data_IF_479583165519
#
_entry.id   IF_479583165519
#
_cell.length_a   1.000
_cell.length_b   1.000
_cell.length_c   1.000
_cell.angle_alpha   90.00
_cell.angle_beta   90.00
_cell.angle_gamma   90.00
#
_symmetry.space_group_name_H-M   'P 1'
#
loop_
_entity.id
_entity.type
_entity.pdbx_description
1 polymer ?
#
# COMPACT_ATOMS: atom_id res chain seq x y z
N UNK A 1 -15.33 -3.65 -1.30
CA UNK A 1 -14.71 -3.03 -0.86
C UNK A 1 -13.41 -3.55 -1.92
N UNK A 2 -12.86 -2.82 -2.07
CA UNK A 2 -12.04 -2.89 -3.25
C UNK A 2 -10.19 -2.27 -2.91
N UNK A 3 -9.49 -2.96 -3.36
CA UNK A 3 -7.85 -2.49 -3.06
C UNK A 3 -7.70 -2.00 -4.94
N UNK A 4 -7.78 -1.18 -5.39
CA UNK A 4 -7.35 -0.64 -6.56
C UNK A 4 -6.21 -1.62 -7.11
N UNK A 5 -6.02 -1.24 -8.77
CA UNK A 5 -4.89 -1.83 -9.46
C UNK A 5 -3.91 -0.60 -9.03
N UNK A 6 -3.93 0.49 -9.15
CA UNK A 6 -3.28 1.79 -8.75
C UNK A 6 -2.70 0.96 -7.47
N UNK A 7 -2.96 0.72 -6.34
CA UNK A 7 -2.58 0.55 -5.21
C UNK A 7 -1.99 -0.96 -5.07
N UNK A 8 -2.56 -1.75 -6.34
CA UNK A 8 -1.83 -3.26 -5.63
C UNK A 8 -0.24 -2.65 -6.70
N UNK A 9 -0.36 -2.26 -7.78
CA UNK A 9 0.76 -1.90 -8.30
C UNK A 9 1.99 -0.93 -8.01
N UNK A 10 1.41 0.00 -6.69
CA UNK A 10 1.99 0.63 -5.68
C UNK A 10 3.02 -0.10 -4.99
N UNK A 11 2.65 -1.19 -4.81
CA UNK A 11 2.81 -2.05 -3.58
C UNK A 11 4.08 -2.92 -3.77
N UNK A 12 3.85 -3.41 -5.76
CA UNK A 12 4.75 -4.33 -5.84
C UNK A 12 5.78 -3.59 -6.68
N UNK A 13 5.49 -2.08 -7.08
CA UNK A 13 6.60 -1.30 -7.42
C UNK A 13 7.48 -1.14 -6.80
N UNK A 14 7.04 -0.94 -5.45
CA UNK A 14 7.53 -0.66 -3.80
C UNK A 14 8.53 -1.60 -3.64
N UNK A 15 8.09 -2.45 -3.56
CA UNK A 15 8.69 -4.15 -3.30
C UNK A 15 9.80 -4.24 -4.02
N UNK A 16 9.72 -3.77 -5.43
CA UNK A 16 11.13 -4.34 -6.51
C UNK A 16 11.75 -2.88 -5.69
N UNK A 17 11.77 -1.82 -5.50
CA UNK A 17 12.71 -0.94 -5.14
C UNK A 17 13.08 -1.56 -3.77
N UNK A 18 12.08 -2.18 -2.65
CA UNK A 18 12.94 -3.01 -1.15
C UNK A 18 13.52 -3.85 -1.32
N UNK A 19 13.83 -4.97 -2.60
CA UNK A 19 14.52 -6.20 -3.06
C UNK A 19 15.99 -5.68 -3.69
N UNK A 20 16.04 -4.45 -4.61
CA UNK A 20 17.01 -3.77 -5.89
C UNK A 20 17.80 -3.05 -4.27
N UNK A 21 17.91 -3.04 -3.54
CA UNK A 21 18.85 -2.67 -2.26
C UNK A 21 18.84 -0.92 -2.38
N UNK A 22 20.62 -0.77 -2.51
CA UNK A 22 20.69 0.88 -2.75
C UNK A 22 21.06 0.91 -4.14
N UNK A 23 20.50 -0.07 -5.36
CA UNK A 23 20.53 0.26 -6.45
C UNK A 23 19.50 1.14 -7.49
N UNK A 24 19.98 2.21 -8.39
CA UNK A 24 18.90 2.55 -8.80
C UNK A 24 18.29 2.15 -10.00
N UNK A 25 17.18 1.29 -9.39
CA UNK A 25 16.19 0.84 -10.62
C UNK A 25 15.76 1.67 -11.80
N UNK A 26 15.44 1.70 -12.51
CA UNK A 26 15.24 1.75 -14.07
C UNK A 26 13.38 1.31 -13.72
N UNK A 27 12.37 2.91 -14.27
CA UNK A 27 10.85 2.10 -14.35
C UNK A 27 11.00 0.86 -15.23
N UNK A 28 11.63 0.99 -16.18
CA UNK A 28 11.48 -0.42 -17.43
C UNK A 28 11.11 -1.46 -16.82
N UNK A 29 12.42 -1.44 -15.59
CA UNK A 29 13.20 -2.96 -14.95
C UNK A 29 11.38 -3.52 -14.37
N UNK A 30 11.21 -2.01 -13.35
CA UNK A 30 10.09 -2.19 -12.80
C UNK A 30 8.83 -3.25 -13.31
N UNK A 31 8.22 -1.66 -14.72
CA UNK A 31 6.85 -2.52 -15.39
C UNK A 31 7.18 -3.77 -16.03
N UNK A 32 8.06 -4.31 -16.27
CA UNK A 32 8.63 -5.65 -16.60
C UNK A 32 8.41 -6.63 -15.59
N UNK A 33 9.57 -6.75 -14.49
CA UNK A 33 9.28 -7.83 -13.99
C UNK A 33 7.55 -7.58 -12.76
N UNK A 34 7.01 -6.64 -12.96
CA UNK A 34 5.91 -6.80 -12.45
C UNK A 34 4.37 -6.64 -13.37
N UNK A 35 4.65 -6.54 -14.51
CA UNK A 35 3.87 -6.91 -15.98
C UNK A 35 3.24 -5.40 -15.63
N UNK A 36 3.78 -4.28 -15.06
CA UNK A 36 3.01 -2.71 -14.94
C UNK A 36 2.75 -1.95 -16.17
N UNK A 37 1.71 -1.65 -16.84
CA UNK A 37 1.97 -0.47 -17.90
C UNK A 37 3.03 0.87 -17.61
N UNK A 38 3.96 1.07 -18.08
CA UNK A 38 4.88 2.00 -17.85
C UNK A 38 4.30 3.46 -18.25
N UNK A 39 3.22 3.69 -18.18
CA UNK A 39 3.10 5.43 -17.90
C UNK A 39 1.93 5.17 -16.62
N UNK A 40 1.02 3.92 -16.35
CA UNK A 40 0.76 3.70 -14.96
C UNK A 40 1.94 3.83 -14.04
N UNK A 41 2.81 2.89 -13.95
CA UNK A 41 4.10 2.92 -13.22
C UNK A 41 5.02 4.44 -12.81
N UNK A 42 4.52 4.87 -14.42
CA UNK A 42 5.57 6.44 -14.01
C UNK A 42 4.86 7.35 -12.98
N UNK A 43 3.34 7.71 -13.07
CA UNK A 43 2.67 8.20 -12.14
C UNK A 43 2.30 7.84 -10.86
N UNK A 44 2.64 6.46 -10.57
CA UNK A 44 2.74 6.17 -9.58
C UNK A 44 4.17 6.34 -8.80
N UNK A 45 5.27 6.40 -9.03
CA UNK A 45 6.57 6.08 -8.83
C UNK A 45 6.53 8.17 -8.79
N UNK A 46 5.74 8.81 -9.37
CA UNK A 46 5.62 10.19 -9.02
C UNK A 46 4.93 10.49 -8.16
N UNK A 47 4.12 9.68 -7.58
CA UNK A 47 2.98 9.89 -5.71
C UNK A 47 3.59 9.16 -4.88
N UNK A 48 4.59 8.22 -4.80
CA UNK A 48 5.42 8.18 -4.20
C UNK A 48 6.59 8.98 -3.84
N UNK A 49 6.78 9.70 -4.53
CA UNK A 49 8.01 10.47 -4.46
C UNK A 49 7.15 11.48 -3.62
N UNK A 50 6.41 12.29 -4.32
CA UNK A 50 5.71 13.45 -3.36
C UNK A 50 5.24 13.48 -1.66
N UNK A 51 5.09 11.72 -1.70
CA UNK A 51 5.10 11.32 -0.74
C UNK A 51 6.04 11.15 0.28
N UNK A 52 7.60 11.32 -0.01
CA UNK A 52 8.52 11.02 0.58
C UNK A 52 9.10 9.40 0.66
N UNK A 53 8.44 8.72 -0.01
CA UNK A 53 8.89 7.14 0.34
C UNK A 53 9.65 6.68 -0.69
N UNK A 54 10.18 7.02 -2.02
CA UNK A 54 10.78 6.92 -3.54
C UNK A 54 11.19 8.39 -3.35
N UNK A 55 13.12 8.14 -3.85
CA UNK A 55 13.51 9.54 -4.86
C UNK A 55 14.04 8.55 -6.01
N UNK A 56 14.57 9.86 -6.92
CA UNK A 56 14.75 9.49 -8.16
C UNK A 56 15.54 10.75 -8.48
N UNK A 57 16.63 9.69 -9.71
CA UNK A 57 17.91 10.73 -10.29
C UNK A 57 17.48 10.26 -11.67
N UNK A 58 17.91 11.46 -12.66
CA UNK A 58 17.93 11.67 -14.17
C UNK A 58 18.99 10.86 -14.69
N UNK A 59 19.23 10.49 -16.04
CA UNK A 59 20.38 9.98 -16.79
C UNK A 59 20.45 8.83 -16.76
N UNK A 60 22.00 8.03 -17.15
CA UNK A 60 22.11 6.50 -17.24
C UNK A 60 22.32 6.07 -16.13
N UNK A 61 22.69 6.42 -15.30
CA UNK A 61 23.18 6.19 -13.72
C UNK A 61 22.45 6.56 -12.77
N UNK A 62 20.69 6.85 -13.54
CA UNK A 62 19.76 7.47 -12.33
C UNK A 62 18.80 6.18 -12.55
N UNK A 63 17.83 6.50 -12.02
CA UNK A 63 16.66 5.20 -11.78
C UNK A 63 15.90 5.79 -10.28
N UNK A 64 15.19 5.06 -9.98
CA UNK A 64 14.32 5.04 -8.99
C UNK A 64 15.31 4.53 -7.12
N UNK A 65 14.81 4.60 -6.20
CA UNK A 65 15.04 3.80 -4.82
C UNK A 65 14.11 4.02 -3.85
N UNK A 66 14.14 3.87 -2.69
CA UNK A 66 13.33 4.18 -1.81
C UNK A 66 14.14 5.31 -1.04
N UNK A 67 13.30 6.19 -0.50
CA UNK A 67 13.70 7.27 0.39
C UNK A 67 14.06 6.98 1.84
N UNK A 68 13.19 5.90 2.36
CA UNK A 68 13.40 5.39 3.58
C UNK A 68 14.17 3.55 3.86
N UNK A 69 14.43 3.24 4.97
CA UNK A 69 14.73 1.67 4.88
C UNK A 69 13.54 1.18 4.53
N UNK A 70 13.23 0.14 3.96
CA UNK A 70 12.11 -0.88 3.40
C UNK A 70 11.06 -1.27 4.86
N UNK A 71 12.10 -1.35 6.18
CA UNK A 71 11.54 -2.05 7.70
C UNK A 71 11.03 -0.14 7.99
N UNK A 72 10.77 0.47 7.33
CA UNK A 72 10.24 1.58 8.04
C UNK A 72 8.89 2.36 6.91
N UNK A 73 8.80 1.58 6.51
CA UNK A 73 7.30 1.46 5.53
C UNK A 73 6.80 0.67 4.71
N UNK A 74 5.23 1.00 5.83
CA UNK A 74 4.19 -0.26 5.96
C UNK A 74 3.42 -0.24 4.61
N UNK A 75 2.75 -0.84 4.49
CA UNK A 75 1.58 -1.08 3.07
C UNK A 75 0.41 -0.26 3.00
N UNK A 76 0.53 0.43 4.51
CA UNK A 76 -0.28 1.46 4.07
C UNK A 76 0.11 2.78 4.08
N UNK A 77 1.34 3.07 3.95
CA UNK A 77 2.38 4.59 3.83
C UNK A 77 1.89 4.60 2.42
N UNK A 78 2.30 3.36 1.95
CA UNK A 78 2.42 2.92 -0.10
C UNK A 78 0.63 3.45 -0.18
N UNK A 79 -0.31 2.88 0.14
CA UNK A 79 -1.53 3.07 -0.13
C UNK A 79 -2.14 4.52 -0.09
N UNK A 80 -1.67 5.36 0.89
CA UNK A 80 -1.75 6.42 1.30
C UNK A 80 -1.63 7.24 0.32
N UNK A 81 -0.06 7.31 -0.33
CA UNK A 81 0.79 7.84 -0.77
C UNK A 81 -0.13 8.03 -2.55
N UNK A 82 -0.64 7.02 -2.92
CA UNK A 82 -1.28 7.03 -4.22
C UNK A 82 -2.95 7.04 -4.48
N UNK A 83 -3.88 7.10 -3.04
CA UNK A 83 -5.05 6.92 -3.31
C UNK A 83 -5.86 7.45 -2.03
N UNK A 84 -4.64 8.29 -0.86
CA UNK A 84 -5.08 8.93 0.61
C UNK A 84 -5.17 7.98 1.26
N UNK A 85 -6.87 8.62 2.26
CA UNK A 85 -6.93 7.92 3.19
C UNK A 85 -7.52 6.79 2.95
N UNK A 86 -7.23 5.54 4.07
CA UNK A 86 -7.74 4.38 4.19
C UNK A 86 -9.30 4.49 4.67
N UNK A 87 -9.82 3.45 3.81
CA UNK A 87 -11.15 3.15 4.42
C UNK A 87 -12.12 4.42 4.29
N UNK A 88 -11.84 5.06 3.65
CA UNK A 88 -13.47 6.96 3.28
C UNK A 88 -14.40 6.03 2.76
N UNK A 89 -15.20 6.49 3.12
CA UNK A 89 -17.12 6.54 3.12
C UNK A 89 -17.05 8.00 2.30
N UNK A 90 -17.71 8.16 0.64
CA UNK A 90 -17.78 9.16 0.03
C UNK A 90 -16.41 10.00 0.07
N UNK A 91 -15.54 9.95 0.04
CA UNK A 91 -14.32 10.76 0.17
C UNK A 91 -14.32 11.49 1.37
N UNK A 92 -15.17 11.10 2.55
CA UNK A 92 -15.40 11.49 4.07
C UNK A 92 -14.52 10.42 4.95
N UNK A 93 -14.19 10.72 5.89
CA UNK A 93 -12.90 9.82 7.28
C UNK A 93 -14.74 9.39 7.93
N UNK A 94 -14.46 7.77 8.46
CA UNK A 94 -15.52 6.88 8.75
C UNK A 94 -15.86 8.05 10.35
N UNK A 95 -15.04 8.64 10.77
CA UNK A 95 -14.74 9.24 12.27
C UNK A 95 -15.60 10.77 11.90
N UNK A 96 -15.79 11.16 10.71
CA UNK A 96 -16.54 12.33 10.36
C UNK A 96 -17.97 12.32 9.99
N UNK A 97 -18.12 10.98 9.39
CA UNK A 97 -19.17 10.79 8.86
C UNK A 97 -20.71 10.61 9.75
N UNK A 98 -21.80 11.32 9.33
CA UNK A 98 -23.06 11.69 9.84
C UNK A 98 -23.82 10.85 9.92
N UNK A 99 -25.20 10.09 10.79
CA UNK A 99 -25.70 9.51 10.44
C UNK A 99 -27.19 9.50 11.35
N UNK A 100 -28.31 9.57 10.84
CA UNK A 100 -29.79 9.46 12.06
C UNK A 100 -30.42 8.45 11.73
N UNK A 101 -31.43 8.09 12.40
CA UNK A 101 -32.57 7.37 13.03
C UNK A 101 -31.71 5.74 12.61
N UNK A 102 -32.20 5.16 11.49
CA UNK A 102 -31.97 3.80 12.24
C UNK A 102 -30.14 3.44 11.29
N UNK A 103 -29.60 4.67 10.89
CA UNK A 103 -28.50 4.35 10.35
C UNK A 103 -27.35 4.83 11.29
N UNK A 104 -27.79 5.21 12.65
CA UNK A 104 -26.79 6.15 13.71
C UNK A 104 -25.58 5.30 14.07
N UNK A 105 -25.47 3.95 14.23
CA UNK A 105 -24.71 3.24 14.24
C UNK A 105 -23.84 2.55 13.20
N UNK A 106 -24.01 3.18 12.15
CA UNK A 106 -23.15 2.95 11.21
C UNK A 106 -21.92 3.42 11.08
N UNK A 107 -21.81 4.55 11.71
CA UNK A 107 -20.40 5.66 12.07
C UNK A 107 -19.28 4.70 12.91
N UNK A 108 -19.72 4.14 14.12
CA UNK A 108 -19.38 3.13 14.40
C UNK A 108 -18.51 1.50 13.63
N UNK A 109 -19.26 1.32 12.95
CA UNK A 109 -18.74 -0.41 12.26
C UNK A 109 -18.14 0.44 11.16
N UNK A 110 -18.22 1.43 10.56
CA UNK A 110 -17.17 2.14 9.79
C UNK A 110 -15.45 2.22 9.98
N UNK A 111 -15.60 2.96 11.28
CA UNK A 111 -14.62 3.51 12.09
C UNK A 111 -14.14 1.79 12.59
N UNK A 112 -15.03 1.05 13.26
CA UNK A 112 -14.19 -0.34 13.39
C UNK A 112 -13.47 -0.94 12.16
N UNK A 113 -14.14 -1.04 10.80
CA UNK A 113 -13.60 -1.45 9.77
C UNK A 113 -12.52 -0.74 9.20
N UNK A 114 -12.19 0.66 9.49
CA UNK A 114 -11.17 0.92 9.48
C UNK A 114 -9.66 0.07 10.17
N UNK A 115 -10.12 0.52 11.19
CA UNK A 115 -9.50 0.18 12.37
C UNK A 115 -8.78 -1.50 11.78
N UNK A 116 -9.37 -1.87 12.14
CA UNK A 116 -8.92 -3.90 11.21
C UNK A 116 -8.26 -3.42 9.97
N UNK A 117 -8.46 -2.81 9.09
CA UNK A 117 -7.83 -2.96 8.00
C UNK A 117 -6.24 -1.46 8.45
N UNK A 118 -6.33 -0.65 9.19
CA UNK A 118 -5.23 -0.11 9.98
C UNK A 118 -3.99 -1.34 10.45
N UNK A 119 -4.93 -2.33 11.35
CA UNK A 119 -4.07 -3.04 12.05
C UNK A 119 -3.64 -3.81 11.41
N UNK A 120 -3.99 -4.35 10.00
CA UNK A 120 -3.13 -5.18 8.96
C UNK A 120 -1.92 -4.49 8.26
N UNK A 121 -2.65 -3.43 7.37
CA UNK A 121 -1.90 -2.67 6.65
C UNK A 121 -0.72 -1.72 7.38
N UNK A 122 -0.59 -1.12 8.31
CA UNK A 122 0.00 -0.76 9.32
C UNK A 122 1.46 -1.26 10.36
N UNK A 123 0.66 -2.39 10.38
CA UNK A 123 1.81 -3.15 11.05
C UNK A 123 2.85 -4.13 10.26
N UNK A 124 2.28 -4.29 8.93
CA UNK A 124 3.11 -4.84 7.60
C UNK A 124 4.17 -3.74 7.13
N UNK A 125 5.29 -4.03 6.75
CA UNK A 125 6.20 -3.61 6.18
C UNK A 125 6.76 -4.02 4.77
N UNK A 126 7.37 -3.38 3.94
CA UNK A 126 8.35 -3.71 2.72
C UNK A 126 9.31 -4.76 2.96
N UNK A 127 9.90 -4.44 3.99
CA UNK A 127 10.71 -5.52 4.72
C UNK A 127 10.21 -7.00 4.83
N UNK A 128 9.00 -6.95 5.84
CA UNK A 128 8.56 -7.99 5.72
C UNK A 128 7.91 -8.74 4.96
N UNK A 129 7.30 -8.19 4.21
CA UNK A 129 6.79 -8.69 2.34
C UNK A 129 7.82 -9.62 1.91
N UNK A 130 8.97 -8.32 1.71
CA UNK A 130 10.10 -8.71 0.61
C UNK A 130 10.63 -10.27 1.16
N UNK A 131 11.41 -10.12 2.64
CA UNK A 131 11.40 -11.53 2.97
C UNK A 131 11.16 -13.08 3.31
N UNK A 132 9.35 -12.41 2.83
CA UNK A 132 8.27 -13.46 3.51
C UNK A 132 8.65 -14.13 4.67
N UNK A 133 8.67 -12.76 5.58
CA UNK A 133 8.41 -12.88 7.11
C UNK A 133 7.12 -11.99 7.78
N UNK A 134 6.35 -12.63 7.43
CA UNK A 134 5.08 -11.52 7.50
C UNK A 134 4.53 -11.73 9.60
N UNK A 135 4.52 -10.46 9.96
CA UNK A 135 3.68 -10.43 11.40
C UNK A 135 2.93 -11.57 12.14
N UNK A 136 2.87 -11.73 12.82
CA UNK A 136 1.87 -12.81 13.72
C UNK A 136 0.63 -12.33 13.49
N UNK A 137 0.09 -11.48 13.59
CA UNK A 137 -1.18 -11.21 12.99
C UNK A 137 -1.58 -12.06 11.74
N UNK A 138 -0.56 -10.98 11.09
CA UNK A 138 -1.20 -11.54 9.43
C UNK A 138 -0.86 -13.00 9.49
N UNK A 139 -0.29 -13.61 9.61
CA UNK A 139 0.27 -15.20 10.21
C UNK A 139 -0.91 -16.00 10.46
N UNK A 140 -1.40 -15.34 11.75
CA UNK A 140 -2.91 -16.06 12.29
C UNK A 140 -3.91 -15.72 11.89
N UNK A 141 -4.13 -14.87 11.01
CA UNK A 141 -5.21 -14.37 10.14
C UNK A 141 -5.73 -15.30 9.46
N UNK A 142 -4.64 -15.86 8.15
CA UNK A 142 -3.84 -16.43 7.42
C UNK A 142 -4.54 -18.13 7.51
N UNK A 143 -4.32 -18.42 8.66
CA UNK A 143 -3.99 -19.92 9.22
C UNK A 143 -5.71 -20.05 9.46
N UNK A 144 -6.73 -19.26 9.50
CA UNK A 144 -7.95 -19.47 9.93
C UNK A 144 -8.67 -20.37 8.17
N UNK A 145 -9.49 -21.41 7.92
CA UNK A 145 -9.64 -21.36 6.30
C UNK A 145 -10.69 -20.67 6.09
N UNK A 146 -11.14 -20.02 6.95
CA UNK A 146 -12.81 -19.20 6.60
C UNK A 146 -11.75 -18.46 5.48
N UNK A 147 -10.70 -17.76 5.91
CA UNK A 147 -10.34 -16.88 5.49
C UNK A 147 -9.68 -16.64 3.92
N UNK A 148 -10.35 -18.01 3.77
CA UNK A 148 -9.59 -18.43 2.02
C UNK A 148 -10.93 -18.94 0.91
N UNK A 149 -12.67 -19.10 1.81
CA UNK A 149 -13.24 -18.99 1.30
C UNK A 149 -14.40 -17.85 0.37
N UNK A 150 -14.62 -17.95 -0.49
CA UNK A 150 -14.97 -17.17 -1.50
C UNK A 150 -16.33 -17.21 -0.62
N UNK A 151 -17.07 -16.23 -0.22
CA UNK A 151 -18.75 -15.72 0.00
C UNK A 151 -19.14 -14.86 -1.11
#
# INVERSE_FOLDING_TARGET
MRLSAKADYALRASLELATGGVAHVKAESIARAQSIPLRFLEQILLDLKHAGLVASQRGAEGGYWLAKPSSEISLADVIRAVEGPLANVRGVRPEELEYEGAATALRDVFVALRANIRAVLEDVTLADVAAEELPDRVRELVRDPEAWSPH
#
